data_IF_847044635691
#
_entry.id   IF_847044635691
#
_cell.length_a   1.000
_cell.length_b   1.000
_cell.length_c   1.000
_cell.angle_alpha   90.00
_cell.angle_beta   90.00
_cell.angle_gamma   90.00
#
_symmetry.space_group_name_H-M   'P 1'
#
loop_
_entity.id
_entity.type
_entity.pdbx_description
1 polymer ?
#
# COMPACT_ATOMS: atom_id res chain seq x y z
N UNK A 1 -0.73 -20.17 10.68
CA UNK A 1 -0.84 -18.80 11.52
C UNK A 1 -2.00 -19.03 11.84
N UNK A 2 -1.73 -18.78 13.67
CA UNK A 2 -3.57 -18.34 14.36
C UNK A 2 -4.05 -17.11 14.06
N UNK A 3 -5.24 -17.17 15.12
CA UNK A 3 -6.00 -15.67 13.95
C UNK A 3 -5.49 -14.46 14.85
N UNK A 4 -4.83 -14.40 15.64
CA UNK A 4 -4.18 -13.47 16.35
C UNK A 4 -2.89 -13.10 15.19
N UNK A 5 -1.99 -13.76 14.58
CA UNK A 5 -0.72 -13.92 13.91
C UNK A 5 -1.59 -13.30 12.56
N UNK A 6 -2.70 -13.59 12.00
CA UNK A 6 -3.14 -13.04 10.49
C UNK A 6 -3.74 -11.58 11.33
N UNK A 7 -4.34 -10.98 12.39
CA UNK A 7 -4.89 -9.76 12.83
C UNK A 7 -3.70 -8.99 12.42
N UNK A 8 -2.54 -9.23 13.48
CA UNK A 8 -1.60 -8.94 13.34
C UNK A 8 -0.70 -8.13 12.11
N UNK A 9 -0.87 -9.41 11.16
CA UNK A 9 -0.15 -9.08 9.58
C UNK A 9 -1.42 -8.32 8.87
N UNK A 10 -2.35 -8.10 9.01
CA UNK A 10 -3.21 -7.37 8.05
C UNK A 10 -3.42 -6.10 8.88
N UNK A 11 -3.15 -5.68 9.96
CA UNK A 11 -3.29 -4.38 10.52
C UNK A 11 -1.67 -3.75 10.35
N UNK A 12 -0.35 -4.47 9.79
CA UNK A 12 0.77 -4.29 9.46
C UNK A 12 0.38 -3.75 7.84
N UNK A 13 -0.23 -4.44 7.09
CA UNK A 13 -0.25 -4.29 5.77
C UNK A 13 -0.85 -2.82 5.61
N UNK A 14 -2.05 -2.80 6.26
CA UNK A 14 -2.71 -1.83 6.31
C UNK A 14 -1.65 -0.43 6.79
N UNK A 15 -1.13 -0.70 7.23
CA UNK A 15 -0.16 0.87 8.02
C UNK A 15 0.83 1.09 7.41
N UNK A 16 1.36 -0.15 6.63
CA UNK A 16 2.15 0.05 5.49
C UNK A 16 1.57 0.97 4.41
N UNK A 17 0.77 0.59 3.57
CA UNK A 17 -0.69 1.41 2.85
C UNK A 17 -0.64 2.89 3.20
N UNK A 18 -0.98 2.77 4.43
CA UNK A 18 -1.37 4.35 4.78
C UNK A 18 -0.02 5.32 4.68
N UNK A 19 1.08 4.63 5.43
CA UNK A 19 2.45 5.65 5.58
C UNK A 19 2.86 5.83 3.84
N UNK A 20 2.54 4.88 3.01
CA UNK A 20 3.28 5.00 1.87
C UNK A 20 2.37 5.99 1.00
N UNK A 21 0.85 5.91 1.23
CA UNK A 21 0.34 6.77 0.48
C UNK A 21 0.41 8.68 1.02
N UNK A 22 0.40 8.46 2.77
CA UNK A 22 0.48 9.64 3.31
C UNK A 22 1.91 10.29 2.62
N UNK A 23 3.46 9.78 2.34
CA UNK A 23 4.57 10.15 2.20
C UNK A 23 4.66 10.73 0.52
N UNK A 24 3.94 10.85 0.17
CA UNK A 24 3.10 11.22 -1.55
C UNK A 24 2.75 12.39 -1.31
N UNK A 25 2.45 12.66 -0.17
CA UNK A 25 1.96 14.09 0.26
C UNK A 25 2.50 15.10 0.52
N UNK A 26 2.96 16.54 0.22
CA UNK A 26 3.53 17.13 1.06
C UNK A 26 2.64 18.27 1.01
N UNK A 27 3.27 19.55 1.91
CA UNK A 27 2.87 20.73 1.53
C UNK A 27 3.58 21.85 0.40
N UNK A 28 4.03 21.05 -0.15
CA UNK A 28 4.63 21.74 -1.45
C UNK A 28 4.23 21.52 -3.00
N UNK A 29 3.45 22.09 -3.89
CA UNK A 29 2.58 22.10 -4.59
C UNK A 29 3.70 21.24 -5.81
N UNK A 30 4.76 21.30 -5.86
CA UNK A 30 6.01 21.71 -6.91
C UNK A 30 6.65 20.07 -6.68
N UNK A 31 6.70 19.25 -5.83
CA UNK A 31 7.10 18.37 -5.09
C UNK A 31 6.84 17.24 -5.97
N UNK A 32 7.76 15.93 -6.38
CA UNK A 32 6.96 14.88 -7.38
C UNK A 32 7.89 13.80 -6.60
N UNK A 33 6.98 13.06 -5.75
CA UNK A 33 7.56 12.02 -5.11
C UNK A 33 8.07 11.41 -6.02
N UNK A 34 9.45 10.26 -5.17
CA UNK A 34 10.24 9.09 -6.17
C UNK A 34 10.76 8.30 -5.10
N UNK A 35 10.87 7.10 -6.23
CA UNK A 35 11.54 5.94 -5.46
C UNK A 35 12.82 6.01 -4.80
N UNK A 36 13.16 5.16 -4.37
CA UNK A 36 15.14 5.17 -3.65
C UNK A 36 15.89 5.33 -4.72
N UNK A 37 15.56 5.07 -5.67
CA UNK A 37 15.94 4.93 -6.93
C UNK A 37 16.51 6.15 -7.73
N UNK A 38 15.25 7.11 -6.99
CA UNK A 38 14.85 8.34 -8.34
C UNK A 38 14.32 8.79 -8.94
N UNK A 39 13.60 7.33 -9.03
CA UNK A 39 12.63 7.46 -10.73
C UNK A 39 11.20 7.87 -10.22
N UNK A 40 10.14 8.62 -11.07
CA UNK A 40 9.03 9.90 -10.34
C UNK A 40 8.24 8.40 -10.13
N UNK A 41 7.40 8.71 -9.18
CA UNK A 41 6.28 7.58 -8.84
C UNK A 41 5.14 8.45 -9.43
N UNK A 42 4.05 7.97 -10.21
CA UNK A 42 3.35 8.62 -11.00
C UNK A 42 1.72 7.61 -10.24
N UNK A 43 0.71 8.48 -10.80
CA UNK A 43 -0.98 8.33 -10.08
C UNK A 43 -0.95 6.25 -9.93
N UNK A 44 -0.76 5.80 -11.74
CA UNK A 44 -0.63 4.58 -11.66
C UNK A 44 0.28 3.82 -11.18
N UNK A 45 1.25 4.04 -10.78
CA UNK A 45 2.25 3.48 -9.89
C UNK A 45 1.45 3.08 -8.38
N UNK A 46 1.42 4.10 -8.11
CA UNK A 46 0.63 4.25 -6.26
C UNK A 46 -0.89 3.00 -6.79
N UNK A 47 -1.60 3.37 -8.19
CA UNK A 47 -2.54 2.48 -7.58
C UNK A 47 -2.65 1.01 -7.98
N UNK A 48 -1.39 0.69 -9.12
CA UNK A 48 -0.96 -0.70 -8.74
C UNK A 48 -0.22 -0.82 -7.09
N UNK A 49 0.37 -0.36 -6.42
CA UNK A 49 0.91 -0.61 -5.35
C UNK A 49 -0.46 -0.68 -4.36
N UNK A 50 -1.47 -0.13 -4.35
CA UNK A 50 -2.63 -0.34 -3.72
C UNK A 50 -3.55 -1.21 -3.69
N UNK A 51 -3.82 -1.64 -5.29
CA UNK A 51 -4.43 -3.07 -5.44
C UNK A 51 -3.14 -4.27 -4.65
N UNK A 52 -2.27 -4.42 -5.15
CA UNK A 52 -1.40 -5.64 -4.46
C UNK A 52 -1.15 -5.40 -3.24
N UNK A 53 -1.33 -4.33 -2.37
CA UNK A 53 -1.32 -4.61 -0.92
C UNK A 53 -2.72 -4.92 -0.32
N UNK A 54 -3.98 -4.59 -1.74
CA UNK A 54 -5.04 -4.94 -1.22
C UNK A 54 -5.60 -6.41 -1.78
N UNK A 55 -4.67 -7.16 -2.58
CA UNK A 55 -4.51 -8.22 -2.91
C UNK A 55 -4.10 -9.52 -1.95
N UNK A 56 -2.69 -8.78 -1.27
CA UNK A 56 -1.97 -9.69 -0.11
C UNK A 56 -2.94 -9.30 1.29
N UNK A 57 -3.73 -8.52 1.16
CA UNK A 57 -4.76 -8.71 2.45
C UNK A 57 -5.56 -9.04 2.75
N UNK A 58 -6.44 -8.99 1.14
CA UNK A 58 -7.57 -10.43 0.66
C UNK A 58 -7.15 -11.17 0.66
N UNK A 59 -5.79 -12.12 0.20
CA UNK A 59 -5.77 -13.51 0.55
C UNK A 59 -5.37 -14.06 1.85
N UNK A 60 -4.63 -12.90 2.85
CA UNK A 60 -4.81 -13.15 4.55
C UNK A 60 -6.15 -13.72 5.26
N UNK A 61 -7.13 -12.88 4.54
CA UNK A 61 -8.73 -13.05 5.16
C UNK A 61 -9.58 -13.60 4.51
N UNK A 62 -8.50 -14.65 3.30
CA UNK A 62 -9.81 -15.69 2.42
C UNK A 62 -10.38 -14.96 1.76
N UNK A 63 -10.76 -13.78 1.69
CA UNK A 63 -11.10 -12.94 0.35
C UNK A 63 -11.01 -12.85 -0.89
N UNK A 64 -10.88 -13.42 -2.05
CA UNK A 64 -10.60 -13.05 -3.20
C UNK A 64 -11.48 -11.71 -3.76
N UNK A 65 -10.32 -10.29 -4.08
CA UNK A 65 -11.38 -9.66 -4.98
C UNK A 65 -11.25 -9.59 -6.19
N UNK A 66 -12.37 -9.25 -6.47
CA UNK A 66 -13.06 -10.20 -8.42
C UNK A 66 -12.43 -9.27 -9.15
N UNK A 67 -12.19 -9.10 -10.57
CA UNK A 67 -11.33 -9.01 -11.52
C UNK A 67 -12.01 -7.74 -12.14
#
# INVERSE_FOLDING_TARGET
MTQDEQQTTIKREIEELYSFNDSLITGDPDYIPRFTDGTPIRPQDVASMNMRALENIAGLIGFVLDD
#
